data_IF_642217769080
#
_entry.id   IF_642217769080
#
_cell.length_a   1.000
_cell.length_b   1.000
_cell.length_c   1.000
_cell.angle_alpha   90.00
_cell.angle_beta   90.00
_cell.angle_gamma   90.00
#
_symmetry.space_group_name_H-M   'P 1'
#
loop_
_entity.id
_entity.type
_entity.pdbx_description
1 polymer ?
#
# COMPACT_ATOMS: atom_id res chain seq x y z
N UNK A 1 11.92 -0.93 25.54
CA UNK A 1 10.97 -1.35 26.78
C UNK A 1 10.88 0.03 27.80
N UNK A 2 10.01 1.24 27.91
CA UNK A 2 10.03 2.34 28.85
C UNK A 2 9.16 2.80 29.11
N UNK A 3 8.15 3.01 30.10
CA UNK A 3 7.38 3.95 30.46
C UNK A 3 7.44 5.16 30.29
N UNK A 4 6.19 5.49 29.17
CA UNK A 4 6.08 7.21 29.39
C UNK A 4 5.65 7.66 31.02
N UNK A 5 7.21 8.36 31.36
CA UNK A 5 6.80 9.66 32.55
C UNK A 5 6.69 11.02 31.90
N UNK A 6 5.43 11.12 31.88
CA UNK A 6 5.70 13.12 32.05
C UNK A 6 6.12 14.38 33.16
N UNK A 7 5.82 13.42 34.71
CA UNK A 7 6.23 14.12 35.70
C UNK A 7 6.71 12.71 36.79
N UNK A 8 7.40 13.62 37.36
CA UNK A 8 8.28 13.08 38.33
C UNK A 8 8.43 13.77 39.79
N UNK A 9 7.34 13.72 40.40
CA UNK A 9 7.88 14.54 42.33
C UNK A 9 7.02 15.62 41.93
N UNK A 10 6.02 15.95 40.92
CA UNK A 10 5.41 17.11 41.04
C UNK A 10 6.07 17.98 39.82
N UNK A 11 7.50 17.53 39.38
CA UNK A 11 7.93 18.31 37.99
C UNK A 11 7.97 17.40 37.13
N UNK A 12 7.34 18.57 35.70
CA UNK A 12 7.05 18.17 34.56
C UNK A 12 8.46 17.67 33.47
N UNK A 13 8.24 16.62 33.00
CA UNK A 13 9.31 15.80 32.00
C UNK A 13 8.72 16.11 30.64
N UNK A 14 9.68 16.03 29.84
CA UNK A 14 9.72 16.33 28.36
C UNK A 14 9.89 15.07 27.59
N UNK A 15 9.54 14.09 26.89
CA UNK A 15 10.03 13.50 25.68
C UNK A 15 10.04 13.67 24.54
N UNK A 16 11.71 14.22 24.05
CA UNK A 16 11.54 14.66 22.80
C UNK A 16 11.43 13.63 21.48
N UNK A 17 11.38 13.64 20.67
CA UNK A 17 11.82 13.15 19.41
C UNK A 17 13.22 12.87 19.42
N UNK A 18 13.94 11.49 18.86
CA UNK A 18 14.99 11.27 18.39
C UNK A 18 15.54 12.29 17.53
N UNK A 19 15.10 12.84 16.58
CA UNK A 19 15.55 14.02 15.71
C UNK A 19 15.27 15.16 16.61
N UNK A 20 14.93 15.91 17.08
CA UNK A 20 15.18 16.92 18.07
C UNK A 20 15.46 16.75 19.03
N UNK A 21 15.88 15.95 19.88
CA UNK A 21 17.34 15.12 20.63
C UNK A 21 18.25 15.39 19.89
N UNK A 22 18.82 15.01 18.62
CA UNK A 22 19.91 15.12 17.72
C UNK A 22 19.99 16.61 17.71
N UNK A 23 19.29 17.28 17.20
CA UNK A 23 19.02 18.48 16.86
C UNK A 23 19.54 19.37 17.96
N UNK A 24 19.37 19.10 19.25
CA UNK A 24 19.44 20.12 20.24
C UNK A 24 20.55 19.78 21.10
N UNK A 25 21.52 18.46 20.63
CA UNK A 25 22.73 18.22 21.43
C UNK A 25 21.80 17.36 22.34
N UNK A 26 20.77 16.66 22.97
CA UNK A 26 20.27 15.96 24.45
C UNK A 26 21.40 15.10 24.88
N UNK A 27 21.40 15.30 25.62
CA UNK A 27 22.43 13.74 26.48
C UNK A 27 21.37 13.40 27.99
N UNK A 28 21.08 12.67 27.79
CA UNK A 28 20.07 11.97 28.98
C UNK A 28 20.84 11.90 30.30
N UNK A 29 22.16 11.59 30.12
CA UNK A 29 22.87 11.37 30.88
C UNK A 29 23.26 12.79 31.73
N UNK A 30 23.25 14.37 31.25
CA UNK A 30 23.05 15.07 31.63
C UNK A 30 22.15 15.96 32.83
N UNK A 31 22.04 15.07 33.74
CA UNK A 31 20.70 15.51 34.58
C UNK A 31 20.74 17.39 35.03
N UNK A 32 21.49 18.21 34.88
CA UNK A 32 21.86 19.74 34.29
C UNK A 32 21.25 20.01 33.34
N UNK A 33 20.66 19.52 32.39
CA UNK A 33 20.54 20.31 30.88
C UNK A 33 18.92 20.47 30.62
N UNK A 34 18.45 21.25 31.08
CA UNK A 34 16.97 21.60 30.67
C UNK A 34 16.78 22.26 29.08
N UNK A 35 15.71 21.69 28.47
CA UNK A 35 15.07 22.22 27.33
C UNK A 35 14.57 23.66 27.74
N UNK A 36 15.09 24.50 26.53
CA UNK A 36 14.09 26.12 26.62
C UNK A 36 13.27 25.62 26.09
N UNK A 37 12.10 26.06 25.90
CA UNK A 37 10.90 25.84 25.49
C UNK A 37 10.78 27.65 25.31
N UNK A 38 10.61 28.18 23.96
CA UNK A 38 9.92 29.21 23.51
C UNK A 38 8.46 29.33 23.01
N UNK A 39 7.64 29.85 23.75
CA UNK A 39 6.21 30.63 22.48
C UNK A 39 5.62 31.47 22.44
N UNK A 40 5.33 32.09 21.24
CA UNK A 40 4.65 33.26 21.14
C UNK A 40 3.95 33.84 22.01
N UNK A 41 3.65 34.43 22.63
CA UNK A 41 2.48 35.34 23.78
C UNK A 41 1.56 35.50 22.54
N UNK A 42 0.37 35.38 22.73
CA UNK A 42 -1.13 35.50 22.67
C UNK A 42 -1.79 36.60 22.57
N UNK A 43 -1.14 37.17 23.52
CA UNK A 43 -1.61 38.67 24.29
C UNK A 43 -0.69 39.51 24.73
N UNK A 44 -0.42 40.83 23.58
CA UNK A 44 0.67 41.90 24.90
C UNK A 44 0.98 42.83 23.25
N UNK A 45 0.93 43.70 23.44
CA UNK A 45 1.75 44.77 22.30
C UNK A 45 3.14 44.01 22.35
N UNK A 46 3.68 43.63 21.31
CA UNK A 46 5.22 43.52 20.73
C UNK A 46 6.25 44.67 21.13
N UNK A 47 6.71 44.87 22.36
CA UNK A 47 7.35 46.00 22.90
C UNK A 47 8.79 46.03 21.83
N UNK A 48 9.58 46.87 21.84
CA UNK A 48 10.65 47.34 21.54
C UNK A 48 11.88 46.17 21.63
N UNK A 49 11.81 45.35 22.51
CA UNK A 49 12.27 44.01 22.77
C UNK A 49 11.99 43.15 22.43
N UNK A 50 12.18 42.14 21.19
CA UNK A 50 12.20 40.89 20.75
C UNK A 50 11.70 39.61 21.93
N UNK A 51 12.44 39.63 23.00
CA UNK A 51 12.69 38.48 23.70
C UNK A 51 11.42 38.57 24.48
N UNK A 52 10.27 39.91 24.74
CA UNK A 52 9.27 39.98 25.33
C UNK A 52 8.26 39.49 24.50
N UNK A 53 8.07 39.23 23.79
CA UNK A 53 7.33 38.82 22.50
C UNK A 53 7.04 37.45 22.90
N UNK A 54 7.70 36.69 23.52
CA UNK A 54 7.58 34.79 23.99
C UNK A 54 7.74 34.65 25.38
N UNK A 55 6.95 33.88 25.39
CA UNK A 55 6.73 32.89 26.83
C UNK A 55 8.20 31.66 26.78
N UNK A 56 8.63 31.94 27.91
CA UNK A 56 9.83 31.24 27.90
C UNK A 56 9.65 30.24 29.38
N UNK A 57 10.08 28.96 29.17
CA UNK A 57 9.51 27.96 30.17
C UNK A 57 11.01 26.30 29.93
N UNK A 58 10.80 26.43 31.09
CA UNK A 58 12.51 25.13 30.74
C UNK A 58 11.65 24.47 31.23
N UNK A 59 12.31 22.89 30.84
CA UNK A 59 11.43 21.31 31.26
C UNK A 59 12.70 20.74 30.43
N UNK A 60 13.05 19.08 31.35
CA UNK A 60 13.53 18.34 31.64
C UNK A 60 13.21 17.07 30.99
N UNK A 61 14.05 17.02 29.92
CA UNK A 61 14.46 15.44 29.24
C UNK A 61 14.30 14.29 30.39
N UNK A 62 13.12 13.62 30.03
CA UNK A 62 13.23 12.33 30.71
C UNK A 62 13.23 10.97 29.66
N UNK A 63 13.41 10.90 28.57
CA UNK A 63 13.76 9.92 27.80
C UNK A 63 13.11 10.37 26.11
N UNK A 64 13.63 9.90 25.21
CA UNK A 64 14.00 9.83 23.53
C UNK A 64 12.51 8.79 22.99
N UNK A 65 12.02 9.46 22.05
CA UNK A 65 10.87 8.59 21.51
C UNK A 65 11.53 8.42 19.80
N UNK A 66 11.47 7.31 19.22
CA UNK A 66 11.34 7.03 17.79
C UNK A 66 10.42 6.03 17.26
N UNK A 67 9.43 6.97 16.50
CA UNK A 67 8.41 6.25 15.77
C UNK A 67 9.08 6.45 13.92
N UNK A 68 9.24 7.23 13.88
CA UNK A 68 8.94 8.04 12.38
C UNK A 68 9.67 9.27 11.99
N UNK A 69 10.56 9.60 11.07
CA UNK A 69 11.55 10.52 11.28
C UNK A 69 10.84 12.23 11.06
N UNK A 70 9.37 12.21 10.55
CA UNK A 70 8.44 13.02 10.27
C UNK A 70 7.76 13.44 11.86
N UNK A 71 7.70 12.61 12.52
CA UNK A 71 7.59 12.99 14.05
C UNK A 71 8.99 13.37 14.96
N UNK A 72 9.53 12.02 14.96
CA UNK A 72 10.99 12.60 15.51
C UNK A 72 11.94 13.92 15.16
N UNK A 73 11.46 14.75 14.72
CA UNK A 73 11.82 15.36 14.18
C UNK A 73 11.23 16.77 14.57
N UNK A 74 9.76 16.65 14.51
CA UNK A 74 8.87 17.84 14.67
C UNK A 74 8.27 17.80 16.35
N UNK A 75 8.35 16.56 16.71
CA UNK A 75 7.25 16.55 18.09
C UNK A 75 8.07 16.19 19.59
N UNK A 76 7.62 16.77 20.76
CA UNK A 76 8.07 16.91 21.95
C UNK A 76 7.13 17.05 22.99
N UNK A 77 6.77 15.39 23.46
CA UNK A 77 5.72 15.00 24.36
C UNK A 77 5.76 15.89 25.49
N UNK A 78 5.52 16.69 26.06
CA UNK A 78 5.26 17.15 27.29
C UNK A 78 3.75 16.99 27.97
N UNK A 79 3.62 17.35 29.58
CA UNK A 79 2.36 17.41 30.52
C UNK A 79 1.61 18.86 29.58
N UNK A 80 0.17 18.27 29.40
CA UNK A 80 -0.66 19.44 29.30
C UNK A 80 -0.48 20.47 29.96
N UNK A 81 -0.69 20.63 31.02
CA UNK A 81 -0.33 21.97 32.32
C UNK A 81 1.02 22.50 31.75
N UNK A 82 2.14 21.85 31.51
CA UNK A 82 3.11 22.31 30.99
C UNK A 82 2.60 23.30 29.64
N UNK A 83 2.43 22.35 28.89
CA UNK A 83 2.23 23.43 27.43
C UNK A 83 0.78 24.49 27.50
N UNK A 84 -0.38 24.05 28.18
CA UNK A 84 -0.67 25.26 28.53
C UNK A 84 -0.46 26.86 28.90
N UNK A 85 0.58 26.45 29.95
CA UNK A 85 1.25 27.48 30.76
C UNK A 85 2.28 28.33 29.57
N UNK A 86 2.92 27.46 28.95
CA UNK A 86 3.75 28.31 28.14
C UNK A 86 2.81 28.66 26.86
N UNK A 87 2.17 28.31 26.29
CA UNK A 87 1.39 28.80 24.93
C UNK A 87 -0.31 29.67 25.88
N UNK A 88 0.35 29.95 27.13
CA UNK A 88 -0.69 30.89 27.69
C UNK A 88 -2.35 30.14 27.46
N UNK A 89 -2.61 29.39 27.55
CA UNK A 89 -4.11 28.44 27.05
C UNK A 89 -4.78 28.47 28.66
N UNK A 90 -5.69 29.16 28.64
CA UNK A 90 -6.85 28.96 29.82
C UNK A 90 -7.88 28.16 29.69
N UNK A 91 -7.32 26.60 29.99
CA UNK A 91 -8.50 25.49 30.27
C UNK A 91 -9.08 24.97 28.54
N UNK A 92 -8.67 25.75 27.58
CA UNK A 92 -8.38 25.31 26.37
C UNK A 92 -8.14 24.14 25.43
N UNK A 93 -8.54 23.37 24.97
CA UNK A 93 -7.71 22.39 23.94
C UNK A 93 -7.17 22.82 22.30
N UNK A 94 -6.31 22.60 21.74
CA UNK A 94 -6.45 22.36 20.13
C UNK A 94 -6.67 21.10 19.57
N UNK A 95 -6.91 20.24 20.22
CA UNK A 95 -7.16 19.09 19.26
C UNK A 95 -7.55 18.05 20.30
N UNK A 96 -8.28 17.03 20.28
CA UNK A 96 -8.79 16.11 21.36
C UNK A 96 -8.58 14.69 20.44
N UNK A 97 -7.81 13.68 20.67
CA UNK A 97 -7.81 12.70 20.51
C UNK A 97 -8.36 11.70 20.54
N UNK A 98 -9.40 10.13 19.80
CA UNK A 98 -9.68 9.66 20.34
C UNK A 98 -9.54 8.16 20.01
N UNK A 99 -8.88 7.47 21.06
CA UNK A 99 -8.48 5.79 20.30
C UNK A 99 -10.03 5.41 20.45
N UNK A 100 -9.70 4.45 19.30
CA UNK A 100 -11.25 3.50 19.61
C UNK A 100 -10.89 2.05 19.59
N UNK A 101 -11.49 1.28 20.28
CA UNK A 101 -10.90 -0.36 20.58
C UNK A 101 -11.33 -0.79 19.26
N UNK A 102 -10.24 -1.75 19.30
CA UNK A 102 -10.36 -3.54 18.30
C UNK A 102 -11.64 -3.88 17.91
N UNK A 103 -12.02 -3.77 16.56
CA UNK A 103 -13.25 -4.06 16.18
C UNK A 103 -14.47 -2.81 16.21
N UNK A 104 -14.37 -1.67 16.64
CA UNK A 104 -15.13 -0.55 16.40
C UNK A 104 -15.22 -0.10 15.22
N UNK A 105 -16.11 0.25 14.74
CA UNK A 105 -16.73 0.75 13.13
C UNK A 105 -16.13 2.48 13.54
N UNK A 106 -15.02 2.32 12.29
CA UNK A 106 -14.57 4.51 12.92
C UNK A 106 -15.64 5.01 12.29
N UNK A 107 -16.58 5.00 10.85
CA UNK A 107 -16.95 5.78 10.62
C UNK A 107 -18.49 5.72 11.06
N UNK A 108 -18.96 5.09 11.63
CA UNK A 108 -20.35 5.37 12.42
C UNK A 108 -19.98 6.07 13.87
N UNK A 109 -18.60 6.04 14.11
CA UNK A 109 -18.27 7.19 15.72
C UNK A 109 -18.21 8.15 14.92
N UNK A 110 -17.74 8.42 14.24
CA UNK A 110 -16.95 9.47 13.50
C UNK A 110 -18.24 10.03 13.09
N UNK A 111 -19.37 9.31 12.64
CA UNK A 111 -20.89 10.40 12.02
C UNK A 111 -21.05 10.53 13.41
N UNK A 112 -21.56 9.43 14.77
CA UNK A 112 -21.98 9.85 16.19
C UNK A 112 -21.02 11.32 16.59
N UNK A 113 -19.67 11.18 16.47
CA UNK A 113 -19.09 12.22 16.92
C UNK A 113 -19.47 13.77 16.13
N UNK A 114 -19.10 13.73 14.99
CA UNK A 114 -19.75 14.74 13.79
C UNK A 114 -21.02 15.07 14.38
N UNK A 115 -21.92 14.48 15.00
CA UNK A 115 -23.95 14.57 15.20
C UNK A 115 -23.61 15.31 16.63
N UNK A 116 -22.91 14.95 17.22
CA UNK A 116 -22.90 15.34 18.61
C UNK A 116 -22.20 17.04 18.88
N UNK A 117 -21.14 17.25 18.02
CA UNK A 117 -20.59 18.45 18.20
C UNK A 117 -20.87 19.81 17.27
N UNK A 118 -21.60 19.09 16.62
CA UNK A 118 -22.24 19.90 15.06
C UNK A 118 -21.18 20.22 14.08
N UNK A 119 -21.62 22.03 13.62
CA UNK A 119 -20.26 22.15 13.08
C UNK A 119 -19.43 23.00 12.72
N UNK A 120 -19.35 23.63 14.54
CA UNK A 120 -18.39 24.35 15.31
C UNK A 120 -16.74 23.58 15.65
N UNK A 121 -16.71 22.11 14.92
CA UNK A 121 -15.87 21.28 15.42
C UNK A 121 -15.41 20.15 14.37
N UNK A 122 -13.90 20.39 13.81
CA UNK A 122 -13.68 19.47 12.58
C UNK A 122 -13.68 17.90 13.09
N UNK A 123 -14.55 17.33 12.78
CA UNK A 123 -14.27 15.72 13.28
C UNK A 123 -13.50 15.16 11.82
N UNK A 124 -11.77 14.58 12.18
CA UNK A 124 -11.40 14.00 11.11
C UNK A 124 -10.76 13.03 11.50
N UNK A 125 -10.78 11.91 10.92
CA UNK A 125 -10.12 10.61 10.99
C UNK A 125 -8.79 10.60 10.77
N UNK A 126 -8.28 9.83 10.67
CA UNK A 126 -6.70 8.73 10.51
C UNK A 126 -6.42 8.20 9.08
N UNK A 127 -7.23 8.64 7.89
CA UNK A 127 -7.48 8.48 6.71
C UNK A 127 -7.24 10.08 5.97
N UNK A 128 -8.26 11.01 6.63
CA UNK A 128 -8.60 12.32 6.51
C UNK A 128 -7.29 13.57 6.81
N UNK A 129 -6.84 12.75 7.92
CA UNK A 129 -5.65 13.61 8.30
C UNK A 129 -4.13 13.18 7.62
N UNK A 130 -4.45 12.39 6.92
CA UNK A 130 -3.39 11.93 5.82
C UNK A 130 -3.25 11.93 4.46
N UNK A 131 -5.00 12.51 4.25
CA UNK A 131 -5.23 12.25 3.10
C UNK A 131 -4.64 12.38 1.53
N UNK A 132 -3.30 13.07 1.56
CA UNK A 132 -2.23 13.15 0.36
C UNK A 132 -1.65 11.87 0.24
N UNK A 133 -1.07 11.35 1.59
CA UNK A 133 -0.27 9.94 1.17
C UNK A 133 -1.37 8.73 0.91
N UNK A 134 -2.67 8.71 1.34
CA UNK A 134 -3.27 7.58 1.15
C UNK A 134 -4.12 8.10 -0.34
N UNK A 135 -3.95 8.76 -0.86
CA UNK A 135 -4.48 9.41 -2.44
C UNK A 135 -3.11 8.85 -2.81
N UNK A 136 -2.38 9.35 -2.88
CA UNK A 136 -0.73 8.54 -3.43
C UNK A 136 -0.60 7.21 -3.77
N UNK A 137 -0.91 6.71 -2.53
CA UNK A 137 -0.54 5.41 -2.66
C UNK A 137 -1.64 4.34 -2.95
N UNK A 138 -2.99 4.94 -3.28
CA UNK A 138 -4.47 4.54 -3.67
C UNK A 138 -4.53 4.95 -6.11
N UNK A 139 -3.17 5.79 -6.04
CA UNK A 139 -3.31 6.18 -7.30
C UNK A 139 -2.13 5.16 -7.88
N UNK A 140 -0.96 5.35 -7.23
CA UNK A 140 -0.19 3.96 -7.70
C UNK A 140 -0.38 2.66 -7.55
N UNK A 141 -1.12 2.35 -6.78
CA UNK A 141 -1.80 1.15 -7.15
C UNK A 141 -2.62 1.09 -8.94
N UNK A 142 -3.54 1.71 -8.97
CA UNK A 142 -4.02 1.86 -10.15
C UNK A 142 -3.57 1.96 -11.53
N UNK A 143 -2.23 2.92 -11.16
CA UNK A 143 -1.26 2.44 -12.47
C UNK A 143 -0.59 1.49 -12.86
N UNK A 144 0.10 0.77 -11.36
CA UNK A 144 0.81 -0.77 -11.57
C UNK A 144 -0.68 -1.44 -12.33
N UNK A 145 -2.06 -1.67 -11.79
CA UNK A 145 -3.04 -2.10 -12.09
C UNK A 145 -3.04 -2.24 -13.22
N UNK A 146 -2.76 -0.64 -13.74
CA UNK A 146 -2.89 -0.53 -15.39
C UNK A 146 -2.04 -1.49 -16.67
N UNK A 147 -1.00 -1.03 -15.77
CA UNK A 147 0.77 -1.75 -16.54
C UNK A 147 0.50 -3.29 -16.93
N UNK A 148 0.24 -3.88 -15.37
CA UNK A 148 -0.16 -5.12 -15.46
C UNK A 148 -1.37 -5.80 -16.44
N UNK A 149 -2.58 -5.00 -16.45
CA UNK A 149 -3.21 -5.06 -17.42
C UNK A 149 -3.08 -5.20 -18.57
N UNK A 150 -2.36 -4.42 -19.23
CA UNK A 150 -1.73 -3.90 -20.76
C UNK A 150 -0.90 -4.77 -20.84
N UNK A 151 0.09 -5.71 -19.76
CA UNK A 151 0.91 -6.58 -20.13
C UNK A 151 -0.02 -8.29 -20.45
N UNK A 152 -0.86 -8.05 -19.62
CA UNK A 152 -1.90 -9.48 -19.74
C UNK A 152 -2.41 -9.40 -21.06
N UNK A 153 -2.94 -7.85 -21.42
CA UNK A 153 -3.80 -8.41 -23.01
C UNK A 153 -2.89 -8.25 -23.92
N UNK A 154 -1.24 -8.21 -23.92
CA UNK A 154 -0.54 -8.05 -25.33
C UNK A 154 -0.23 -9.45 -25.04
N UNK A 155 0.09 -10.20 -23.70
CA UNK A 155 0.04 -11.64 -23.78
C UNK A 155 -1.01 -12.51 -24.06
N UNK A 156 -2.51 -12.33 -24.18
CA UNK A 156 -3.52 -13.27 -24.58
C UNK A 156 -3.19 -12.57 -26.00
N UNK A 157 -2.69 -11.91 -27.03
CA UNK A 157 -2.38 -12.04 -28.51
C UNK A 157 -1.48 -12.57 -28.52
N UNK A 158 -0.76 -12.92 -27.88
CA UNK A 158 0.28 -13.88 -28.57
C UNK A 158 -0.30 -15.64 -28.23
N UNK A 159 -1.07 -15.83 -26.89
CA UNK A 159 -1.74 -16.95 -26.99
C UNK A 159 -2.77 -17.10 -28.06
N UNK A 160 -3.58 -16.58 -28.73
CA UNK A 160 -4.42 -16.18 -29.80
C UNK A 160 -3.45 -16.71 -31.16
N UNK A 161 -2.62 -15.88 -31.13
CA UNK A 161 -1.11 -15.98 -32.11
C UNK A 161 -0.94 -17.61 -32.34
N UNK A 162 -0.61 -18.16 -31.10
CA UNK A 162 0.15 -19.29 -31.26
C UNK A 162 -1.16 -20.46 -31.38
N UNK A 163 -1.98 -20.25 -30.78
CA UNK A 163 -2.92 -20.95 -31.03
C UNK A 163 -3.70 -21.37 -32.61
N UNK A 164 -3.90 -20.05 -33.45
CA UNK A 164 -4.05 -20.15 -34.79
C UNK A 164 -3.03 -20.48 -35.36
N UNK A 165 -1.66 -20.04 -35.02
CA UNK A 165 -0.77 -20.99 -36.13
C UNK A 165 -0.89 -22.15 -35.73
N UNK A 166 -0.68 -22.94 -34.19
CA UNK A 166 -1.14 -24.31 -34.84
C UNK A 166 -2.27 -25.18 -35.26
N UNK A 167 -3.34 -24.34 -35.03
CA UNK A 167 -4.44 -25.02 -36.23
C UNK A 167 -4.06 -24.98 -37.49
N UNK A 168 -3.45 -24.13 -38.34
CA UNK A 168 -3.39 -23.80 -39.57
C UNK A 168 -2.20 -24.80 -39.74
N UNK A 169 -1.14 -25.13 -38.86
CA UNK A 169 -0.43 -26.06 -39.53
C UNK A 169 -0.56 -27.35 -39.04
N UNK A 170 -1.56 -27.99 -38.10
CA UNK A 170 -2.30 -29.19 -37.99
C UNK A 170 -3.70 -28.99 -39.22
N UNK A 171 -3.67 -28.17 -40.31
CA UNK A 171 -5.01 -28.79 -41.13
C UNK A 171 -4.93 -29.50 -42.20
N UNK A 172 -3.61 -30.33 -42.22
CA UNK A 172 -3.87 -31.28 -43.02
C UNK A 172 -4.45 -32.98 -41.97
N UNK A 173 -3.66 -32.56 -40.87
CA UNK A 173 -4.14 -33.71 -39.13
C UNK A 173 -5.87 -33.64 -39.37
N UNK A 174 -6.21 -32.31 -39.44
CA UNK A 174 -7.77 -31.88 -39.27
C UNK A 174 -8.65 -32.71 -40.45
N UNK A 175 -8.16 -32.93 -41.33
CA UNK A 175 -8.91 -33.32 -42.70
C UNK A 175 -9.02 -34.81 -42.73
N UNK A 176 -7.63 -35.31 -42.07
CA UNK A 176 -7.68 -36.87 -41.73
C UNK A 176 -8.67 -37.23 -41.11
N UNK A 177 -9.16 -36.19 -40.04
CA UNK A 177 -9.83 -36.59 -38.50
C UNK A 177 -11.11 -36.35 -39.23
N UNK A 178 -11.48 -35.51 -40.26
CA UNK A 178 -12.80 -35.08 -40.85
C UNK A 178 -13.57 -36.70 -41.73
N UNK A 179 -11.88 -37.21 -42.21
CA UNK A 179 -12.12 -38.30 -43.53
C UNK A 179 -12.69 -39.22 -42.37
N UNK A 180 -12.22 -39.51 -40.95
CA UNK A 180 -12.35 -40.60 -40.23
C UNK A 180 -14.34 -40.37 -39.35
N UNK A 181 -14.78 -39.27 -39.91
CA UNK A 181 -15.95 -39.16 -39.13
C UNK A 181 -15.67 -37.82 -38.08
N UNK A 182 -14.73 -37.39 -37.41
CA UNK A 182 -14.72 -36.71 -36.63
C UNK A 182 -15.50 -35.18 -37.20
N UNK A 183 -16.53 -34.81 -36.51
CA UNK A 183 -17.45 -33.72 -36.24
C UNK A 183 -16.55 -31.86 -35.57
N UNK A 184 -17.53 -31.26 -36.38
CA UNK A 184 -16.63 -29.55 -35.99
C UNK A 184 -16.31 -29.27 -34.27
N UNK A 185 -16.86 -29.95 -33.76
CA UNK A 185 -16.97 -30.04 -32.19
C UNK A 185 -16.30 -30.90 -31.28
N UNK A 186 -15.35 -31.93 -31.96
CA UNK A 186 -14.84 -32.69 -31.68
C UNK A 186 -13.50 -32.12 -31.67
N UNK A 187 -12.71 -31.26 -32.67
CA UNK A 187 -12.01 -30.17 -33.21
C UNK A 187 -12.23 -29.40 -32.56
N UNK A 188 -12.81 -28.72 -32.14
CA UNK A 188 -12.94 -27.26 -31.21
C UNK A 188 -12.66 -28.05 -29.85
N UNK A 189 -12.63 -29.36 -29.60
CA UNK A 189 -12.66 -29.74 -28.22
C UNK A 189 -11.06 -29.94 -27.66
N UNK A 190 -10.52 -30.30 -28.76
CA UNK A 190 -9.05 -30.56 -28.93
C UNK A 190 -8.16 -29.47 -28.76
N UNK A 191 -8.33 -28.40 -29.66
CA UNK A 191 -7.78 -27.35 -29.46
C UNK A 191 -8.28 -26.05 -28.31
N UNK A 192 -9.26 -26.69 -27.94
CA UNK A 192 -9.75 -25.66 -26.57
C UNK A 192 -9.29 -27.16 -25.62
N UNK A 193 -9.06 -27.95 -25.25
CA UNK A 193 -8.40 -28.73 -24.36
C UNK A 193 -6.70 -28.29 -24.44
N UNK A 194 -6.14 -28.18 -25.56
CA UNK A 194 -4.58 -27.59 -25.50
C UNK A 194 -4.72 -26.53 -25.44
N UNK A 195 -5.59 -25.35 -25.50
CA UNK A 195 -5.38 -24.22 -24.76
C UNK A 195 -5.39 -23.71 -23.54
N UNK A 196 -6.33 -24.57 -23.23
CA UNK A 196 -6.35 -24.73 -21.69
C UNK A 196 -5.45 -25.37 -20.68
N UNK A 197 -4.46 -26.10 -21.50
CA UNK A 197 -3.60 -27.03 -21.19
C UNK A 197 -2.04 -25.80 -20.83
N UNK A 198 -2.03 -24.95 -22.15
CA UNK A 198 -1.49 -23.99 -21.83
C UNK A 198 -1.42 -23.37 -20.83
N UNK A 199 -2.74 -22.97 -21.01
CA UNK A 199 -2.73 -21.40 -19.99
C UNK A 199 -3.22 -22.16 -18.53
N UNK A 200 -3.47 -22.83 -18.11
CA UNK A 200 -3.19 -23.79 -16.81
C UNK A 200 -1.80 -23.98 -16.65
N UNK A 201 -0.83 -24.57 -17.16
CA UNK A 201 0.58 -25.14 -16.78
C UNK A 201 1.17 -23.35 -17.01
N UNK A 202 1.08 -22.41 -17.68
CA UNK A 202 1.78 -21.40 -17.67
C UNK A 202 1.41 -20.61 -16.26
N UNK A 203 0.03 -20.42 -15.61
CA UNK A 203 -0.80 -20.19 -14.54
C UNK A 203 0.00 -20.59 -13.52
N UNK A 204 0.23 -22.21 -13.55
CA UNK A 204 0.89 -22.69 -12.61
C UNK A 204 2.62 -22.62 -11.82
N UNK A 205 2.93 -22.69 -13.09
CA UNK A 205 4.56 -22.28 -13.43
C UNK A 205 4.82 -20.70 -13.16
N UNK A 206 4.06 -19.93 -13.11
CA UNK A 206 3.95 -18.07 -13.11
C UNK A 206 3.57 -17.89 -11.35
N UNK A 207 2.50 -19.04 -10.50
CA UNK A 207 2.25 -18.67 -9.46
C UNK A 207 3.93 -19.20 -8.62
N UNK A 208 4.49 -20.60 -8.97
CA UNK A 208 5.52 -20.71 -8.52
C UNK A 208 6.16 -20.14 -8.53
N UNK A 209 6.58 -19.26 -9.41
CA UNK A 209 7.94 -18.34 -9.58
C UNK A 209 7.53 -17.05 -9.21
N UNK A 210 6.21 -16.47 -8.93
CA UNK A 210 5.89 -15.59 -8.18
C UNK A 210 5.77 -15.70 -6.63
N UNK A 211 5.58 -16.73 -6.25
CA UNK A 211 5.57 -17.46 -4.72
C UNK A 211 7.48 -17.36 -4.05
N UNK A 212 8.62 -17.95 -5.10
CA UNK A 212 9.43 -18.10 -4.83
C UNK A 212 10.38 -16.75 -4.92
N UNK A 213 9.83 -15.36 -5.46
CA UNK A 213 10.47 -14.68 -5.52
C UNK A 213 9.86 -13.52 -4.61
N UNK A 214 8.57 -14.11 -3.95
CA UNK A 214 8.25 -12.87 -2.32
C UNK A 214 9.24 -13.90 -1.35
N UNK A 215 9.07 -15.36 -1.31
CA UNK A 215 10.10 -15.98 -0.50
C UNK A 215 11.33 -15.52 0.02
N UNK A 216 12.10 -15.48 -1.51
CA UNK A 216 13.23 -14.27 -1.91
C UNK A 216 13.17 -13.14 -1.37
N UNK A 217 12.58 -12.65 -1.42
CA UNK A 217 12.01 -10.94 -0.69
C UNK A 217 11.79 -11.02 0.67
N UNK A 218 11.12 -11.92 1.39
CA UNK A 218 10.45 -11.90 2.86
C UNK A 218 12.28 -12.51 3.74
N UNK A 219 12.85 -13.44 3.15
CA UNK A 219 14.22 -13.73 3.67
C UNK A 219 15.37 -13.18 3.72
N UNK A 220 15.65 -12.51 2.12
CA UNK A 220 16.74 -11.58 1.89
C UNK A 220 16.29 -10.26 1.75
N UNK A 221 15.61 -9.51 1.58
CA UNK A 221 14.66 -8.37 1.69
C UNK A 221 15.51 -7.61 0.70
N UNK A 222 15.68 -7.72 -0.41
CA UNK A 222 16.29 -7.58 -1.68
C UNK A 222 15.73 -5.82 -2.02
N UNK A 223 14.51 -5.82 -2.00
CA UNK A 223 13.39 -4.57 -2.23
C UNK A 223 13.80 -3.80 -1.16
N UNK A 224 14.45 -2.74 -0.61
CA UNK A 224 14.88 -1.81 0.69
C UNK A 224 13.88 -0.75 0.48
N UNK A 225 13.59 -0.53 1.44
CA UNK A 225 12.80 0.96 1.46
C UNK A 225 14.12 1.99 1.78
N UNK A 226 14.30 2.32 0.74
CA UNK A 226 15.24 3.45 0.72
C UNK A 226 15.12 4.83 1.53
N UNK A 227 15.32 4.84 2.88
CA UNK A 227 14.81 5.74 3.70
C UNK A 227 16.06 6.68 3.71
N UNK A 228 16.52 7.89 3.06
CA UNK A 228 17.83 8.71 3.61
C UNK A 228 18.46 9.39 4.71
N UNK A 229 17.86 8.43 6.15
CA UNK A 229 17.32 8.80 7.36
C UNK A 229 16.82 7.76 8.59
N UNK A 230 17.09 6.21 8.22
CA UNK A 230 17.13 5.35 9.13
C UNK A 230 15.90 5.23 10.39
N UNK A 231 15.01 5.42 9.35
CA UNK A 231 13.88 5.98 10.50
C UNK A 231 13.17 4.56 10.22
N UNK A 232 12.74 4.19 9.37
CA UNK A 232 11.77 2.78 9.32
C UNK A 232 12.78 1.80 10.13
N UNK A 233 11.97 1.12 11.35
CA UNK A 233 12.62 -0.28 12.09
C UNK A 233 12.32 -1.41 11.17
N UNK A 234 11.96 -1.26 9.64
CA UNK A 234 11.94 -2.29 8.94
C UNK A 234 11.96 -1.84 7.50
N UNK A 235 13.97 -2.61 7.47
CA UNK A 235 14.87 -2.53 6.60
C UNK A 235 14.28 -2.98 5.17
N UNK A 236 13.40 -3.76 4.98
CA UNK A 236 13.04 -4.26 3.45
C UNK A 236 11.51 -4.27 3.36
N UNK A 237 10.80 -3.90 2.53
CA UNK A 237 9.67 -3.74 2.09
C UNK A 237 8.62 -5.00 2.34
N UNK A 238 8.05 -5.19 3.08
CA UNK A 238 7.12 -5.98 3.76
C UNK A 238 6.26 -6.90 2.81
N UNK A 239 6.68 -8.00 2.21
CA UNK A 239 5.64 -8.87 1.83
C UNK A 239 4.86 -9.58 2.47
N UNK A 240 3.57 -9.96 2.35
CA UNK A 240 2.18 -10.27 3.09
C UNK A 240 1.90 -11.48 1.94
N UNK A 241 2.20 -13.06 2.12
CA UNK A 241 1.24 -13.69 1.11
C UNK A 241 0.11 -14.07 1.57
N UNK A 242 -0.51 -13.75 1.01
CA UNK A 242 -1.96 -14.34 0.78
C UNK A 242 -2.80 -15.50 0.66
N UNK A 243 -3.26 -16.39 0.84
CA UNK A 243 -3.47 -16.75 -0.10
C UNK A 243 -4.22 -17.19 -1.19
N UNK A 244 -5.24 -16.73 -0.63
CA UNK A 244 -6.86 -15.60 -1.48
C UNK A 244 -6.35 -15.04 -2.59
N UNK A 245 -4.86 -14.46 -2.48
CA UNK A 245 -4.74 -13.61 -3.74
C UNK A 245 -4.16 -14.57 -4.65
N UNK A 246 -3.46 -15.65 -4.49
CA UNK A 246 -2.89 -16.75 -5.09
C UNK A 246 -4.41 -17.00 -5.95
N UNK A 247 -4.74 -17.85 -5.43
CA UNK A 247 -6.17 -18.21 -5.81
C UNK A 247 -7.26 -16.98 -7.03
N UNK A 248 -6.89 -15.79 -6.19
CA UNK A 248 -7.49 -14.48 -7.64
C UNK A 248 -6.69 -14.47 -8.90
N UNK A 249 -5.53 -14.21 -8.63
CA UNK A 249 -4.68 -14.64 -9.68
C UNK A 249 -4.69 -15.73 -10.64
N UNK A 250 -4.82 -17.00 -10.23
CA UNK A 250 -5.31 -18.19 -10.82
C UNK A 250 -6.30 -18.04 -11.53
N UNK A 251 -7.62 -17.72 -10.81
CA UNK A 251 -8.48 -17.66 -11.68
C UNK A 251 -8.63 -16.87 -12.65
N UNK A 252 -8.12 -15.82 -12.62
CA UNK A 252 -7.90 -14.44 -13.49
C UNK A 252 -7.46 -14.66 -14.54
N UNK A 253 -6.23 -15.46 -14.77
CA UNK A 253 -5.40 -15.51 -15.43
C UNK A 253 -5.93 -17.54 -15.91
N UNK A 254 -6.21 -18.22 -15.37
CA UNK A 254 -6.82 -18.99 -16.36
C UNK A 254 -8.38 -19.03 -17.46
N UNK A 255 -8.85 -17.77 -16.94
CA UNK A 255 -10.52 -17.10 -17.41
C UNK A 255 -9.35 -16.76 -18.55
N UNK A 256 -8.91 -15.37 -18.52
CA UNK A 256 -8.24 -14.55 -19.42
C UNK A 256 -7.61 -15.97 -20.96
N UNK A 257 -6.81 -17.14 -20.35
CA UNK A 257 -6.48 -17.58 -21.15
C UNK A 257 -7.59 -18.59 -21.81
N UNK A 258 -8.53 -19.16 -21.30
CA UNK A 258 -9.97 -19.74 -22.03
C UNK A 258 -10.21 -18.78 -22.78
N UNK A 259 -10.65 -17.41 -23.01
CA UNK A 259 -11.07 -16.60 -23.19
C UNK A 259 -10.17 -16.49 -24.49
N UNK A 260 -8.72 -16.19 -24.44
CA UNK A 260 -7.83 -16.52 -25.31
C UNK A 260 -7.93 -17.59 -26.78
N UNK A 261 -7.76 -19.00 -25.58
CA UNK A 261 -8.30 -19.90 -26.63
C UNK A 261 -9.28 -20.17 -27.34
N UNK A 262 -10.91 -19.13 -26.90
CA UNK A 262 -12.16 -19.79 -27.74
C UNK A 262 -12.01 -18.84 -28.89
N UNK A 263 -11.54 -17.52 -28.96
CA UNK A 263 -11.40 -16.88 -29.91
C UNK A 263 -10.88 -17.37 -31.11
N UNK A 264 -9.56 -18.22 -31.31
CA UNK A 264 -9.17 -18.97 -33.07
C UNK A 264 -10.19 -20.26 -33.01
N UNK A 265 -10.76 -21.12 -31.81
CA UNK A 265 -11.51 -22.28 -31.65
C UNK A 265 -12.67 -22.15 -32.44
N UNK A 266 -13.51 -20.54 -32.57
CA UNK A 266 -14.44 -20.41 -32.56
C UNK A 266 -14.52 -20.21 -34.46
N UNK A 267 -13.80 -19.59 -34.70
CA UNK A 267 -13.19 -19.00 -36.34
C UNK A 267 -12.88 -20.31 -37.08
N UNK A 268 -12.05 -20.91 -36.36
CA UNK A 268 -12.21 -22.54 -37.14
C UNK A 268 -12.82 -23.37 -37.62
N UNK A 269 -13.87 -23.11 -37.09
CA UNK A 269 -14.96 -24.50 -37.24
C UNK A 269 -15.81 -23.26 -38.23
N UNK A 270 -15.93 -22.11 -39.00
CA UNK A 270 -16.59 -21.53 -40.28
C UNK A 270 -15.23 -21.93 -41.21
N UNK A 271 -13.79 -21.91 -41.00
CA UNK A 271 -13.38 -22.31 -42.32
C UNK A 271 -13.26 -23.49 -42.80
N UNK A 272 -14.26 -24.91 -42.31
CA UNK A 272 -14.58 -25.84 -42.97
C UNK A 272 -15.11 -25.88 -44.30
N UNK A 273 -14.85 -25.32 -44.65
CA UNK A 273 -15.58 -24.62 -46.17
C UNK A 273 -14.62 -24.68 -47.18
N UNK A 274 -13.33 -25.25 -47.18
CA UNK A 274 -12.62 -25.43 -48.11
C UNK A 274 -13.02 -25.54 -49.22
N UNK A 275 -12.50 -24.77 -50.46
CA UNK A 275 -13.34 -24.45 -51.32
C UNK A 275 -12.87 -26.21 -52.47
N UNK A 276 -13.61 -26.33 -53.10
CA UNK A 276 -14.03 -27.42 -54.17
C UNK A 276 -12.83 -27.69 -55.23
N UNK A 277 -11.81 -26.93 -55.07
CA UNK A 277 -10.42 -26.73 -55.93
C UNK A 277 -8.90 -27.66 -55.88
N UNK A 278 -9.18 -28.67 -55.73
CA UNK A 278 -7.53 -29.40 -55.89
C UNK A 278 -7.84 -30.32 -56.88
N UNK A 279 -8.12 -29.71 -58.35
CA UNK A 279 -8.36 -30.11 -59.70
C UNK A 279 -8.04 -29.10 -60.57
N UNK A 280 -6.46 -29.14 -60.49
CA UNK A 280 -6.05 -28.56 -61.50
C UNK A 280 -4.57 -27.76 -61.55
N UNK A 281 -3.64 -28.74 -62.28
CA UNK A 281 -2.13 -28.73 -62.60
C UNK A 281 -1.36 -28.79 -60.88
#
# INVERSE_FOLDING_TARGET
EGALMLEFKGQPLAIPGQGVAYYLGLNLDNFQREIEVYAPRRKGAIGVNPEQAFNRMDIRPAGIFSIQQDFDSKYMIVPISFAREVLGYKGELSSVEIALNEGTDMVKVQSGIRQLLGNNFEVKNRFEQQEVLYRIMRTEKWAIFMILGFILFIATFNVIGSLSMLIIDKRKDIAVLYSMGADHKLIRKIFLTEGMMVSFSGAITGMILGALVCLIQQQFGLVKINTEGGSFLIEAYPVLMQAMDFLYIFLIVSAIGIIAAWLPVRNAGRTGSLPATLHSR
#
